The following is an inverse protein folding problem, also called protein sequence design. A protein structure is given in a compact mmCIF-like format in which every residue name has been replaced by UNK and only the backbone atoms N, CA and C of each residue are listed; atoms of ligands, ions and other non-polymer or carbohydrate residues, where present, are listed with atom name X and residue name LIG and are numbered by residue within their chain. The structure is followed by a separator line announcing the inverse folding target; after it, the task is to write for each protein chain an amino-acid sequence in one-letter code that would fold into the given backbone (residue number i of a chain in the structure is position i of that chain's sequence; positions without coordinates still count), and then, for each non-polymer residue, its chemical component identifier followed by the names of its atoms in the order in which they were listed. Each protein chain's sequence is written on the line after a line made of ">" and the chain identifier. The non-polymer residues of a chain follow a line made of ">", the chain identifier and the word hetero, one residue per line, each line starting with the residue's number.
data_IF_216405129957
#
_entry.id   IF_216405129957
#
_cell.length_a   1.000
_cell.length_b   1.000
_cell.length_c   1.000
_cell.angle_alpha   90.00
_cell.angle_beta   90.00
_cell.angle_gamma   90.00
#
_symmetry.space_group_name_H-M   'P 1'
#
loop_
_entity.id
_entity.type
_entity.pdbx_description
1 polymer ?
#
# COMPACT_ATOMS: atom_id res chain seq x y z
N UNK A 1 34.61 37.88 -38.36
CA UNK A 1 33.15 37.70 -37.50
C UNK A 1 31.96 38.69 -37.73
N UNK A 2 32.53 39.81 -38.09
CA UNK A 2 31.31 41.05 -38.67
C UNK A 2 30.16 40.81 -39.33
N UNK A 3 30.26 39.56 -41.00
CA UNK A 3 29.41 39.45 -41.56
C UNK A 3 28.29 38.75 -41.61
N UNK A 4 28.13 38.41 -39.74
CA UNK A 4 26.43 37.80 -40.15
C UNK A 4 25.39 38.42 -39.33
N UNK A 5 26.04 40.08 -39.03
CA UNK A 5 25.01 41.30 -38.99
C UNK A 5 24.76 41.98 -40.33
N UNK A 6 24.44 41.77 -41.52
CA UNK A 6 23.83 42.30 -42.53
C UNK A 6 22.63 42.68 -42.44
N UNK A 7 21.83 43.70 -43.21
CA UNK A 7 20.49 43.81 -42.94
C UNK A 7 19.70 42.82 -43.82
N UNK A 8 20.56 42.34 -44.50
CA UNK A 8 20.48 41.28 -45.76
C UNK A 8 20.25 39.81 -44.92
N UNK A 9 20.89 39.63 -43.87
CA UNK A 9 20.92 38.45 -43.42
C UNK A 9 19.65 38.42 -42.68
N UNK A 10 19.26 39.61 -41.68
CA UNK A 10 18.35 39.55 -40.48
C UNK A 10 16.97 39.73 -41.69
N UNK A 11 17.17 40.08 -42.92
CA UNK A 11 15.87 39.99 -43.60
C UNK A 11 15.66 38.05 -44.29
N UNK A 12 16.26 37.82 -44.14
CA UNK A 12 16.47 36.10 -44.66
C UNK A 12 16.13 35.25 -43.36
N UNK A 13 16.85 35.87 -41.95
CA UNK A 13 16.70 34.93 -40.95
C UNK A 13 14.62 35.42 -40.37
N UNK A 14 14.37 36.62 -40.71
CA UNK A 14 12.99 37.10 -40.87
C UNK A 14 11.63 36.13 -41.49
N UNK A 15 12.69 35.91 -42.83
CA UNK A 15 11.70 35.74 -44.22
C UNK A 15 11.51 34.09 -43.25
N UNK A 16 12.81 33.20 -43.01
CA UNK A 16 12.82 32.10 -42.74
C UNK A 16 11.77 31.05 -41.52
N UNK A 17 11.98 32.36 -40.43
CA UNK A 17 11.07 32.11 -39.27
C UNK A 17 9.15 32.49 -39.68
N UNK A 18 9.35 32.83 -40.64
CA UNK A 18 8.33 33.10 -41.11
C UNK A 18 7.42 32.22 -42.14
N UNK A 19 8.72 31.57 -42.59
CA UNK A 19 7.87 30.43 -43.33
C UNK A 19 7.61 29.26 -43.06
N UNK A 20 9.02 28.86 -41.76
CA UNK A 20 8.75 27.76 -41.20
C UNK A 20 7.31 27.37 -40.91
N UNK A 21 6.65 28.46 -39.80
CA UNK A 21 5.13 27.92 -39.40
C UNK A 21 4.53 27.48 -40.40
N UNK A 22 4.21 28.03 -41.63
CA UNK A 22 3.50 27.84 -43.37
C UNK A 22 3.95 26.76 -43.60
N UNK A 23 4.79 26.24 -43.66
CA UNK A 23 5.48 25.34 -44.06
C UNK A 23 4.88 23.81 -43.42
N UNK A 24 5.93 23.88 -42.51
CA UNK A 24 5.55 22.98 -41.16
C UNK A 24 4.20 23.04 -40.07
N UNK A 25 2.81 23.31 -40.77
CA UNK A 25 1.56 23.71 -39.96
C UNK A 25 1.02 22.11 -39.25
N UNK A 26 1.46 20.94 -39.94
CA UNK A 26 0.57 19.64 -39.14
C UNK A 26 1.42 19.28 -38.15
N UNK A 27 2.91 19.56 -38.70
CA UNK A 27 3.88 19.41 -36.60
C UNK A 27 3.13 20.35 -35.72
N UNK A 28 3.46 21.41 -35.96
CA UNK A 28 3.05 22.46 -34.93
C UNK A 28 1.31 21.76 -34.41
N UNK A 29 0.18 21.20 -35.09
CA UNK A 29 -0.97 21.01 -34.94
C UNK A 29 -0.20 19.76 -34.39
N UNK A 30 0.01 18.74 -34.33
CA UNK A 30 0.24 17.52 -34.41
C UNK A 30 1.00 17.71 -32.59
N UNK A 31 1.66 18.57 -32.06
CA UNK A 31 2.52 19.10 -31.23
C UNK A 31 1.71 19.55 -30.19
N UNK A 32 0.78 20.40 -30.56
CA UNK A 32 -0.47 21.20 -30.16
C UNK A 32 -1.32 19.92 -29.24
N UNK A 33 -2.18 19.36 -30.21
CA UNK A 33 -2.34 17.96 -30.27
C UNK A 33 -2.00 17.21 -28.69
N UNK A 34 -1.00 16.64 -29.20
CA UNK A 34 -0.48 16.21 -28.31
C UNK A 34 -0.13 16.35 -26.86
N UNK A 35 0.24 18.00 -26.56
CA UNK A 35 -0.02 18.33 -25.10
C UNK A 35 -1.40 18.48 -25.03
N UNK A 36 -2.05 18.92 -25.55
CA UNK A 36 -3.46 18.97 -24.98
C UNK A 36 -3.75 17.55 -24.46
N UNK A 37 -3.71 16.56 -24.75
CA UNK A 37 -3.89 14.83 -24.69
C UNK A 37 -2.69 14.63 -23.19
N UNK A 38 -1.25 15.10 -23.75
CA UNK A 38 -1.02 14.81 -22.07
C UNK A 38 -1.47 15.59 -21.34
N UNK A 39 -2.23 16.88 -20.93
CA UNK A 39 -2.48 17.66 -19.97
C UNK A 39 -4.00 16.68 -19.61
N UNK A 40 -4.86 15.76 -20.50
CA UNK A 40 -5.86 15.54 -20.28
C UNK A 40 -5.19 13.62 -19.65
N UNK A 41 -4.30 13.71 -19.98
CA UNK A 41 -3.44 12.22 -18.92
C UNK A 41 -3.05 12.52 -17.88
N UNK A 42 -2.91 13.33 -17.44
CA UNK A 42 -2.18 13.78 -16.31
C UNK A 42 -3.38 14.54 -15.52
N UNK A 43 -4.37 14.77 -15.76
CA UNK A 43 -5.63 14.82 -14.59
C UNK A 43 -5.98 13.61 -14.64
N UNK A 44 -6.15 12.50 -15.11
CA UNK A 44 -6.45 11.11 -15.13
C UNK A 44 -5.83 10.44 -14.15
N UNK A 45 -4.22 10.57 -14.34
CA UNK A 45 -3.02 9.76 -13.70
C UNK A 45 -3.27 10.74 -11.96
N UNK A 46 -3.87 11.74 -11.98
CA UNK A 46 -3.88 12.12 -10.44
C UNK A 46 -4.97 12.04 -10.06
N UNK A 47 -6.31 11.54 -10.73
CA UNK A 47 -7.59 10.83 -10.03
C UNK A 47 -7.16 9.68 -10.14
N UNK A 48 -6.42 9.16 -10.64
CA UNK A 48 -5.97 7.76 -10.49
C UNK A 48 -5.40 7.51 -9.05
N UNK A 49 -4.31 8.52 -8.78
CA UNK A 49 -3.18 8.16 -8.01
C UNK A 49 -4.31 8.51 -6.28
N UNK A 50 -5.23 9.62 -6.40
CA UNK A 50 -5.84 9.95 -5.57
C UNK A 50 -6.74 8.47 -5.05
N UNK A 51 -7.63 7.86 -5.63
CA UNK A 51 -8.42 6.47 -5.84
C UNK A 51 -7.34 5.93 -5.31
N UNK A 52 -6.28 5.22 -5.59
CA UNK A 52 -5.42 4.64 -4.84
C UNK A 52 -5.60 4.75 -3.54
N UNK A 53 -4.76 5.99 -3.03
CA UNK A 53 -4.43 6.48 -2.22
C UNK A 53 -5.38 6.39 -1.11
N UNK A 54 -6.92 6.83 -1.63
CA UNK A 54 -7.78 6.61 -0.34
C UNK A 54 -8.16 4.76 -0.46
N UNK A 55 -8.04 4.07 -0.95
CA UNK A 55 -8.45 2.59 -1.07
C UNK A 55 -7.22 2.16 -0.38
N UNK A 56 -6.30 2.27 -0.31
CA UNK A 56 -4.97 2.15 0.23
C UNK A 56 -5.19 2.25 1.70
N UNK A 57 -5.89 3.58 2.31
CA UNK A 57 -5.68 4.02 3.65
C UNK A 57 -7.56 3.11 4.14
N UNK A 58 -8.33 2.71 3.03
CA UNK A 58 -9.45 2.27 3.80
C UNK A 58 -8.94 0.94 3.87
N UNK A 59 -8.18 -0.02 3.47
CA UNK A 59 -7.69 -0.64 3.16
C UNK A 59 -7.30 -1.28 4.82
N UNK A 60 -6.49 -0.55 4.72
CA UNK A 60 -5.34 -0.26 6.01
C UNK A 60 -6.35 -0.56 7.36
N UNK A 61 -7.34 0.43 7.30
CA UNK A 61 -8.59 1.33 8.30
C UNK A 61 -8.96 -0.38 9.21
N UNK A 62 -9.71 -1.16 7.82
CA UNK A 62 -10.56 -2.40 7.97
C UNK A 62 -9.83 -3.39 7.84
N UNK A 63 -8.29 -3.58 7.71
CA UNK A 63 -7.20 -4.43 8.56
C UNK A 63 -7.38 -4.38 9.80
N UNK A 64 -7.18 -3.28 10.50
CA UNK A 64 -6.28 -3.04 11.99
C UNK A 64 -7.44 -3.35 12.69
N UNK A 65 -9.35 -2.89 12.16
CA UNK A 65 -10.05 -3.35 12.97
C UNK A 65 -10.59 -4.94 12.86
N UNK A 66 -10.10 -5.61 11.57
CA UNK A 66 -10.06 -7.59 11.42
C UNK A 66 -8.84 -8.00 12.34
N UNK A 67 -7.80 -7.06 12.22
CA UNK A 67 -6.82 -8.16 13.20
C UNK A 67 -7.14 -7.91 15.10
N UNK A 68 -7.73 -6.50 15.60
CA UNK A 68 -8.12 -6.26 16.05
C UNK A 68 -9.51 -7.67 17.37
N UNK A 69 -10.43 -7.67 16.16
CA UNK A 69 -11.23 -8.63 16.18
C UNK A 69 -10.86 -9.83 16.54
N UNK A 70 -9.77 -10.37 15.41
CA UNK A 70 -9.18 -11.56 15.26
C UNK A 70 -8.42 -11.97 16.64
N UNK A 71 -7.84 -10.91 17.44
CA UNK A 71 -6.84 -10.63 18.87
C UNK A 71 -7.64 -11.30 19.37
N UNK A 72 -8.83 -10.20 20.27
CA UNK A 72 -9.26 -10.53 20.68
C UNK A 72 -10.21 -11.81 20.67
N UNK A 73 -10.58 -12.78 19.77
CA UNK A 73 -11.15 -13.98 19.70
C UNK A 73 -10.06 -14.96 20.41
N UNK A 74 -8.61 -15.02 19.40
CA UNK A 74 -7.59 -15.55 20.13
C UNK A 74 -7.15 -15.52 21.31
N UNK A 75 -7.32 -14.64 21.98
CA UNK A 75 -6.90 -14.31 23.62
C UNK A 75 -7.88 -15.11 24.07
N UNK A 76 -9.42 -14.91 23.67
CA UNK A 76 -10.19 -16.40 24.17
C UNK A 76 -9.83 -17.81 24.60
N UNK A 77 -9.74 -18.04 23.07
CA UNK A 77 -9.57 -19.41 22.41
C UNK A 77 -7.91 -19.28 23.33
N UNK A 78 -6.98 -18.92 23.56
CA UNK A 78 -5.57 -19.05 24.87
C UNK A 78 -6.10 -19.24 26.14
N UNK A 79 -7.22 -18.37 26.28
CA UNK A 79 -7.86 -18.54 27.87
C UNK A 79 -8.56 -20.15 27.78
N UNK A 80 -9.70 -20.30 26.77
CA UNK A 80 -9.84 -21.74 26.80
C UNK A 80 -9.32 -22.88 27.19
N UNK A 81 -8.01 -23.11 26.63
CA UNK A 81 -7.08 -23.92 25.97
C UNK A 81 -6.03 -24.24 27.30
N UNK A 82 -6.09 -22.96 27.81
CA UNK A 82 -5.38 -23.31 29.35
C UNK A 82 -5.77 -23.43 30.42
N UNK A 83 -7.34 -23.44 30.37
CA UNK A 83 -8.38 -24.25 31.04
C UNK A 83 -8.15 -25.32 30.62
N UNK A 84 -8.48 -26.04 29.59
CA UNK A 84 -8.39 -27.29 29.52
C UNK A 84 -7.11 -27.91 29.50
N UNK A 85 -6.12 -27.52 29.68
CA UNK A 85 -4.57 -28.05 30.42
C UNK A 85 -4.86 -28.60 31.96
N UNK A 86 -5.78 -27.78 32.57
CA UNK A 86 -5.91 -27.85 34.03
C UNK A 86 -6.89 -29.59 34.04
N UNK A 87 -7.97 -29.29 33.09
CA UNK A 87 -8.88 -30.28 32.75
C UNK A 87 -8.29 -31.96 32.42
N UNK A 88 -7.43 -31.26 31.36
CA UNK A 88 -7.16 -32.95 31.04
C UNK A 88 -5.95 -33.28 31.85
N UNK A 89 -4.82 -32.67 32.59
CA UNK A 89 -4.27 -32.88 34.21
C UNK A 89 -5.17 -33.58 34.91
N UNK A 90 -6.28 -33.07 35.18
CA UNK A 90 -6.86 -33.86 36.30
C UNK A 90 -7.57 -35.33 35.62
N UNK A 91 -8.07 -35.49 34.77
CA UNK A 91 -8.33 -36.46 34.26
C UNK A 91 -7.20 -37.35 33.93
N UNK A 92 -6.03 -36.94 33.43
CA UNK A 92 -5.10 -38.40 33.48
C UNK A 92 -4.80 -38.57 35.05
N UNK A 93 -4.94 -37.56 36.03
CA UNK A 93 -4.53 -38.12 37.67
C UNK A 93 -5.43 -38.65 38.04
N UNK A 94 -6.83 -38.71 37.57
CA UNK A 94 -8.04 -39.70 37.52
C UNK A 94 -7.84 -40.83 37.29
N UNK A 95 -6.82 -40.98 35.76
CA UNK A 95 -6.80 -42.72 35.53
C UNK A 95 -8.15 -42.63 34.61
N UNK A 96 -8.62 -41.45 33.91
CA UNK A 96 -9.55 -40.95 33.13
C UNK A 96 -9.31 -40.18 31.55
N UNK A 97 -7.85 -40.32 31.39
CA UNK A 97 -7.45 -39.75 29.96
C UNK A 97 -6.32 -40.19 29.99
N UNK A 98 -5.54 -40.69 28.71
CA UNK A 98 -4.02 -40.86 28.70
C UNK A 98 -2.67 -39.43 28.74
N UNK A 99 -1.70 -39.97 28.79
CA UNK A 99 -0.56 -38.69 29.22
C UNK A 99 -0.85 -37.96 27.25
N UNK A 100 -0.73 -38.90 26.16
CA UNK A 100 -0.86 -38.10 24.98
C UNK A 100 -1.98 -36.82 25.00
N UNK A 101 -3.23 -37.01 25.39
CA UNK A 101 -4.36 -36.11 25.19
C UNK A 101 -3.85 -34.55 26.43
N UNK A 102 -2.91 -35.64 27.68
CA UNK A 102 -2.63 -33.96 27.74
C UNK A 102 -1.32 -33.15 27.23
N UNK A 103 -0.40 -34.20 26.55
CA UNK A 103 0.08 -33.09 25.62
C UNK A 103 0.06 -32.96 24.10
N UNK A 104 -1.28 -33.39 23.96
CA UNK A 104 -2.04 -32.69 22.61
C UNK A 104 -2.69 -31.19 22.90
N UNK A 105 -2.89 -31.40 24.25
CA UNK A 105 -3.84 -29.97 24.61
C UNK A 105 -2.52 -28.72 25.48
N UNK A 106 -1.35 -29.16 25.71
CA UNK A 106 -0.90 -28.39 25.50
C UNK A 106 0.02 -27.99 24.55
N UNK A 107 0.51 -28.93 23.45
CA UNK A 107 0.65 -28.13 22.35
C UNK A 107 -0.58 -27.07 21.34
N UNK A 108 -1.08 -27.88 21.72
CA UNK A 108 -2.38 -26.73 20.86
C UNK A 108 -2.59 -25.11 22.11
N UNK A 109 -2.65 -25.44 23.13
CA UNK A 109 -2.16 -24.05 24.12
C UNK A 109 -1.18 -23.23 23.64
N UNK A 110 -0.03 -23.74 23.55
CA UNK A 110 1.16 -23.10 22.78
C UNK A 110 1.28 -22.64 21.50
N UNK A 111 0.35 -23.40 20.69
CA UNK A 111 0.65 -23.31 18.95
C UNK A 111 -0.64 -21.55 19.52
N UNK A 112 -1.81 -21.79 20.05
CA UNK A 112 -2.66 -20.61 20.25
C UNK A 112 -1.95 -19.69 20.44
N UNK A 113 -1.09 -19.54 21.60
CA UNK A 113 -0.01 -18.52 22.19
C UNK A 113 0.90 -18.05 21.27
N UNK A 114 1.55 -18.51 20.43
CA UNK A 114 2.15 -18.13 19.34
C UNK A 114 1.54 -17.11 18.37
N UNK A 115 0.02 -17.94 18.02
CA UNK A 115 -0.33 -17.26 16.79
C UNK A 115 -1.22 -15.78 17.56
N UNK A 116 -1.29 -15.74 19.02
CA UNK A 116 -1.95 -14.56 19.79
C UNK A 116 -0.31 -13.15 19.83
N UNK A 117 0.77 -13.78 19.73
CA UNK A 117 1.81 -12.89 19.76
C UNK A 117 2.26 -12.29 17.98
N UNK A 118 1.91 -13.05 16.77
CA UNK A 118 1.66 -13.42 15.66
C UNK A 118 1.10 -11.87 15.26
N UNK A 119 -0.75 -12.09 15.79
CA UNK A 119 -1.59 -11.24 15.68
C UNK A 119 -1.63 -10.32 15.91
N UNK A 120 -0.67 -9.81 17.11
CA UNK A 120 0.30 -8.51 17.38
C UNK A 120 0.82 -7.76 16.88
N UNK A 121 2.01 -8.37 16.63
CA UNK A 121 2.70 -7.91 15.67
C UNK A 121 2.20 -7.34 14.55
N UNK A 122 1.71 -8.08 13.81
CA UNK A 122 0.47 -7.97 12.01
C UNK A 122 -0.22 -6.32 12.60
N UNK A 123 -1.04 -6.42 13.77
CA UNK A 123 -1.75 -5.37 14.22
C UNK A 123 -1.07 -4.05 14.24
N UNK A 124 0.38 -4.36 15.04
CA UNK A 124 1.49 -2.68 15.09
C UNK A 124 1.99 -2.92 13.40
N UNK A 125 2.42 -3.50 12.72
CA UNK A 125 2.48 -3.87 11.58
C UNK A 125 1.81 -2.92 10.48
N UNK A 126 0.60 -3.04 10.59
CA UNK A 126 -0.82 -2.66 9.88
C UNK A 126 -1.18 -1.06 10.03
N UNK A 127 -0.40 -0.48 11.89
CA UNK A 127 -0.60 0.55 12.31
C UNK A 127 0.70 1.34 12.08
N UNK A 128 1.80 0.93 11.42
CA UNK A 128 2.81 1.66 11.01
C UNK A 128 2.74 1.72 9.67
N UNK A 129 1.84 0.91 8.73
CA UNK A 129 1.54 1.00 7.20
C UNK A 129 0.46 1.98 7.32
N UNK A 130 -0.30 1.54 8.22
CA UNK A 130 -1.36 2.94 8.15
C UNK A 130 -0.54 4.49 8.32
N UNK A 131 -0.03 4.86 9.08
CA UNK A 131 1.08 5.68 9.37
C UNK A 131 1.77 6.35 8.32
N UNK A 132 2.35 5.70 7.52
CA UNK A 132 3.52 5.80 6.29
C UNK A 132 2.08 6.12 5.27
N UNK A 133 1.29 5.27 4.93
CA UNK A 133 0.04 5.96 3.83
C UNK A 133 -0.37 7.39 4.14
N UNK A 134 -0.54 7.49 5.50
CA UNK A 134 -0.99 9.36 5.67
C UNK A 134 -0.06 9.91 5.71
N UNK A 135 1.32 9.87 5.10
CA UNK A 135 2.56 10.58 4.96
C UNK A 135 3.27 10.70 6.10
N UNK A 136 3.40 9.81 7.12
CA UNK A 136 4.18 10.04 8.54
C UNK A 136 5.20 9.42 8.10
N UNK A 137 6.58 9.83 8.58
CA UNK A 137 7.74 9.66 8.44
C UNK A 137 8.87 9.90 8.28
N UNK A 138 8.79 11.37 7.73
CA UNK A 138 9.71 12.14 7.13
C UNK A 138 10.64 13.45 7.94
N UNK A 139 10.04 13.08 9.75
CA UNK A 139 10.65 13.31 10.43
C UNK A 139 12.38 12.39 10.88
#
# INVERSE_FOLDING_TARGET
>A
PTYLVSPESILFGLAGDLAAPLVNRNAIKAQYNTANAKQVQAIYEYEQCLLLAYMEVSNMVSRIENLQLSYDLNKQQVAALTKSIAISNNLFRSARADYMEVLLTQRDALESKFELVDLKLEQLNASIDLYRALGGGWN
#
